data_IF_276107925474
#
_entry.id   IF_276107925474
#
_cell.length_a   1.000
_cell.length_b   1.000
_cell.length_c   1.000
_cell.angle_alpha   90.00
_cell.angle_beta   90.00
_cell.angle_gamma   90.00
#
_symmetry.space_group_name_H-M   'P 1'
#
loop_
_entity.id
_entity.type
_entity.pdbx_description
1 polymer ?
#
# COMPACT_ATOMS: atom_id res chain seq x y z
N UNK A 1 11.57 -32.93 -28.64
CA UNK A 1 12.45 -32.79 -27.17
C UNK A 1 11.29 -31.22 -26.75
N UNK A 2 10.62 -31.64 -25.68
CA UNK A 2 10.32 -31.29 -24.79
C UNK A 2 11.17 -30.41 -23.99
N UNK A 3 11.87 -29.11 -24.28
CA UNK A 3 12.55 -28.42 -23.07
C UNK A 3 11.58 -27.91 -22.00
N UNK A 4 11.67 -28.39 -20.71
CA UNK A 4 11.34 -28.45 -19.67
C UNK A 4 12.31 -26.91 -18.72
N UNK A 5 11.64 -25.97 -19.06
CA UNK A 5 12.17 -25.13 -18.47
C UNK A 5 11.50 -25.06 -16.61
N UNK A 6 12.67 -25.45 -16.15
CA UNK A 6 13.00 -25.26 -14.74
C UNK A 6 12.88 -23.54 -14.19
N UNK A 7 11.66 -23.48 -12.96
CA UNK A 7 12.38 -22.61 -12.06
C UNK A 7 12.30 -20.73 -12.55
N UNK A 8 11.14 -20.02 -12.49
CA UNK A 8 11.26 -18.67 -12.83
C UNK A 8 9.89 -18.69 -11.71
N UNK A 9 9.09 -19.74 -11.48
CA UNK A 9 8.35 -19.79 -9.81
C UNK A 9 9.23 -19.23 -8.84
N UNK A 10 10.83 -19.59 -8.74
CA UNK A 10 11.24 -19.56 -7.38
C UNK A 10 11.19 -18.18 -7.11
N UNK A 11 11.58 -17.40 -8.33
CA UNK A 11 12.26 -15.79 -8.24
C UNK A 11 11.01 -14.61 -8.43
N UNK A 12 10.05 -15.17 -8.45
CA UNK A 12 8.87 -14.11 -8.41
C UNK A 12 8.14 -14.36 -7.24
N UNK A 13 8.28 -15.52 -6.10
CA UNK A 13 8.10 -16.07 -5.23
C UNK A 13 8.79 -15.33 -4.12
N UNK A 14 10.19 -15.07 -4.51
CA UNK A 14 11.30 -14.58 -3.61
C UNK A 14 11.22 -13.14 -3.02
N UNK A 15 11.02 -12.39 -4.51
CA UNK A 15 10.02 -11.19 -4.66
C UNK A 15 9.09 -10.80 -4.10
N UNK A 16 8.03 -11.59 -3.93
CA UNK A 16 6.20 -11.14 -3.00
C UNK A 16 6.88 -12.06 -2.05
N UNK A 17 7.68 -12.97 -1.72
CA UNK A 17 8.19 -13.44 -0.53
C UNK A 17 8.69 -12.47 0.23
N UNK A 18 9.29 -11.27 0.09
CA UNK A 18 10.84 -10.76 0.69
C UNK A 18 10.13 -9.99 2.24
N UNK A 19 9.01 -9.88 2.03
CA UNK A 19 8.37 -8.86 3.52
C UNK A 19 7.79 -10.94 4.44
N UNK A 20 7.37 -11.99 3.88
CA UNK A 20 7.07 -13.36 4.60
C UNK A 20 8.07 -13.69 5.10
N UNK A 21 9.11 -14.07 4.82
CA UNK A 21 10.61 -15.19 4.97
C UNK A 21 11.25 -14.46 6.42
N UNK A 22 11.12 -13.45 6.98
CA UNK A 22 11.11 -12.87 7.66
C UNK A 22 10.34 -12.60 8.95
N UNK A 23 9.33 -12.78 8.58
CA UNK A 23 8.19 -12.67 9.69
C UNK A 23 7.85 -13.85 9.91
N UNK A 24 8.03 -15.00 8.88
CA UNK A 24 7.72 -16.88 9.29
C UNK A 24 8.43 -17.35 9.96
N UNK A 25 9.70 -17.42 10.03
CA UNK A 25 10.97 -17.66 11.01
C UNK A 25 11.01 -16.95 12.54
N UNK A 26 10.51 -15.87 12.82
CA UNK A 26 10.59 -15.02 13.93
C UNK A 26 9.92 -15.92 15.11
N UNK A 27 10.81 -15.89 16.07
CA UNK A 27 10.87 -16.38 17.32
C UNK A 27 9.72 -15.87 18.06
N UNK A 28 8.95 -16.07 19.05
CA UNK A 28 7.70 -15.49 19.56
C UNK A 28 7.79 -14.32 20.35
N UNK A 29 9.44 -14.70 20.54
CA UNK A 29 10.12 -13.33 21.69
C UNK A 29 10.40 -11.89 20.73
N UNK A 30 10.14 -12.38 19.30
CA UNK A 30 10.54 -11.10 18.37
C UNK A 30 9.64 -9.92 18.13
N UNK A 31 8.23 -10.28 18.93
CA UNK A 31 6.99 -9.45 19.34
C UNK A 31 7.24 -8.61 20.73
N UNK A 32 8.29 -8.98 21.37
CA UNK A 32 8.37 -8.06 22.81
C UNK A 32 8.47 -7.10 22.63
N UNK A 33 8.27 -5.80 23.34
CA UNK A 33 8.52 -4.89 23.17
C UNK A 33 9.67 -4.37 23.17
N UNK A 34 10.59 -4.97 23.51
CA UNK A 34 11.95 -4.66 23.84
C UNK A 34 12.58 -5.08 22.36
N UNK A 35 12.30 -6.04 22.08
CA UNK A 35 13.04 -6.68 20.66
C UNK A 35 12.60 -5.78 19.30
N UNK A 36 11.43 -6.07 19.57
CA UNK A 36 11.10 -4.79 18.68
C UNK A 36 11.34 -3.47 18.68
N UNK A 37 12.00 -3.08 19.66
CA UNK A 37 12.67 -1.88 19.93
C UNK A 37 13.99 -1.59 19.25
N UNK A 38 14.57 -2.91 19.43
CA UNK A 38 16.17 -3.11 19.04
C UNK A 38 15.99 -3.73 17.50
N UNK A 39 14.59 -4.28 16.89
CA UNK A 39 14.91 -4.85 15.52
C UNK A 39 14.11 -4.09 14.43
N UNK A 40 13.38 -2.76 14.85
CA UNK A 40 12.59 -2.42 14.08
C UNK A 40 12.38 -0.56 14.41
N UNK A 41 11.96 0.12 13.30
CA UNK A 41 11.15 1.25 13.89
C UNK A 41 10.00 1.48 13.34
N UNK A 42 9.48 2.26 14.40
CA UNK A 42 7.89 2.64 14.59
C UNK A 42 7.17 2.79 13.29
N UNK A 43 6.46 1.98 12.72
CA UNK A 43 5.54 2.49 12.00
C UNK A 43 4.61 4.03 12.00
N UNK A 44 4.62 4.45 10.86
CA UNK A 44 3.98 6.05 11.70
C UNK A 44 2.79 6.09 10.97
N UNK A 45 1.77 6.51 11.07
CA UNK A 45 0.25 6.79 10.27
C UNK A 45 -0.73 8.22 10.20
N UNK A 46 -1.51 8.31 9.31
CA UNK A 46 -1.76 9.38 9.10
C UNK A 46 -3.02 8.82 9.29
N UNK A 47 -4.37 8.68 9.96
CA UNK A 47 -5.40 8.60 9.88
C UNK A 47 -6.28 9.71 9.62
N UNK A 48 -7.02 9.73 8.43
CA UNK A 48 -8.36 10.53 7.70
C UNK A 48 -9.45 11.02 8.44
N UNK A 49 -9.33 11.62 9.02
CA UNK A 49 -11.16 12.15 9.62
C UNK A 49 -11.64 13.21 8.77
N UNK A 50 -13.13 13.79 9.07
CA UNK A 50 -13.78 12.59 9.66
C UNK A 50 -14.13 11.37 9.54
N UNK A 51 -14.16 10.40 9.88
CA UNK A 51 -14.54 9.06 9.80
C UNK A 51 -15.73 8.39 8.85
N UNK A 52 -15.49 8.26 7.83
CA UNK A 52 -16.50 7.77 7.12
C UNK A 52 -16.24 6.54 6.72
N UNK A 53 -17.59 5.67 6.83
CA UNK A 53 -17.42 3.76 6.79
C UNK A 53 -17.96 3.79 5.42
N UNK A 54 -18.45 4.55 4.80
CA UNK A 54 -19.20 4.49 3.60
C UNK A 54 -18.70 5.28 2.31
N UNK A 55 -17.59 5.24 2.21
CA UNK A 55 -17.13 6.03 1.47
C UNK A 55 -16.80 4.82 -0.12
N UNK A 56 -17.41 5.27 -1.29
CA UNK A 56 -17.51 4.00 -2.21
C UNK A 56 -15.66 4.11 -3.18
N UNK A 57 -15.15 4.94 -3.21
CA UNK A 57 -13.97 5.57 -3.52
C UNK A 57 -13.21 6.28 -2.87
N UNK A 58 -11.63 6.13 -2.99
CA UNK A 58 -10.57 6.97 -2.12
C UNK A 58 -9.61 7.52 -2.91
N UNK A 59 -9.23 8.55 -3.17
CA UNK A 59 -8.64 9.46 -3.74
C UNK A 59 -6.90 9.44 -3.09
N UNK A 60 -5.76 9.74 -3.16
CA UNK A 60 -4.38 10.02 -2.32
C UNK A 60 -4.00 10.26 -2.97
N UNK A 61 -3.29 11.69 -2.48
CA UNK A 61 -1.68 11.74 -3.30
C UNK A 61 -0.70 11.48 -2.35
N UNK A 62 0.51 11.13 -2.35
CA UNK A 62 1.71 10.92 -1.55
C UNK A 62 3.13 11.71 -2.44
N UNK A 63 3.89 12.24 -1.45
CA UNK A 63 5.03 12.31 -2.18
C UNK A 63 6.28 11.52 -1.36
N UNK A 64 6.88 10.79 -1.76
CA UNK A 64 7.91 10.29 -0.86
C UNK A 64 9.19 11.23 -0.86
N UNK A 65 9.80 11.88 0.25
CA UNK A 65 10.71 12.52 0.05
C UNK A 65 12.19 11.87 0.93
N UNK A 66 12.11 10.58 1.30
CA UNK A 66 13.16 10.22 1.65
C UNK A 66 12.85 8.68 1.59
N UNK A 67 13.73 7.46 0.87
CA UNK A 67 13.53 6.67 0.77
C UNK A 67 14.89 5.40 1.02
N UNK A 68 14.49 4.33 1.81
CA UNK A 68 15.46 3.57 2.05
C UNK A 68 15.10 2.09 1.90
N UNK A 69 16.20 1.04 1.02
CA UNK A 69 15.63 -0.22 1.18
C UNK A 69 15.13 -0.72 2.32
N UNK A 70 13.64 -1.45 1.64
CA UNK A 70 12.76 -2.00 2.74
C UNK A 70 11.88 -0.99 3.05
N UNK A 71 11.46 0.10 2.52
CA UNK A 71 10.41 1.14 2.47
C UNK A 71 8.94 0.69 2.27
N UNK A 72 8.13 1.22 3.07
CA UNK A 72 6.68 1.19 2.31
C UNK A 72 6.20 2.30 2.40
N UNK A 73 5.59 2.37 1.72
CA UNK A 73 4.29 4.50 1.26
C UNK A 73 3.04 4.19 1.02
N UNK A 74 2.52 3.68 2.04
CA UNK A 74 1.04 3.38 1.65
C UNK A 74 0.31 4.45 1.63
N UNK A 75 -0.79 4.34 0.62
CA UNK A 75 -1.17 6.01 0.12
C UNK A 75 -2.47 5.71 0.65
N UNK A 76 -2.92 4.78 0.58
CA UNK A 76 -4.46 4.26 1.07
C UNK A 76 -4.34 3.15 1.76
N UNK A 77 -4.91 3.16 2.91
CA UNK A 77 -4.67 1.70 3.60
C UNK A 77 -6.29 2.11 4.02
N UNK A 78 -7.22 1.34 3.59
CA UNK A 78 -8.83 0.61 4.00
C UNK A 78 -9.11 -0.62 4.51
N UNK A 79 -10.15 -0.66 5.59
CA UNK A 79 -10.81 -2.31 6.08
C UNK A 79 -10.29 -3.65 4.76
N UNK A 80 -10.35 -3.35 3.67
CA UNK A 80 -10.33 -4.86 2.66
C UNK A 80 -8.75 -4.77 2.37
N UNK A 81 -7.92 -3.49 2.44
CA UNK A 81 -6.66 -3.87 1.56
C UNK A 81 -6.32 -2.63 1.93
N UNK A 82 -4.68 -2.22 1.00
CA UNK A 82 -3.97 -1.03 1.00
C UNK A 82 -3.82 -1.01 -0.32
N UNK A 83 -2.87 -0.01 -1.07
CA UNK A 83 -2.42 0.80 -2.11
C UNK A 83 -1.65 1.54 -2.05
N UNK A 84 0.13 1.54 -2.72
CA UNK A 84 0.82 2.21 -2.44
C UNK A 84 2.14 1.85 -2.60
N UNK A 85 3.47 2.38 -2.67
CA UNK A 85 4.87 2.19 -3.63
C UNK A 85 5.59 1.70 -2.35
N UNK A 86 6.39 0.60 -3.04
CA UNK A 86 7.79 0.15 -2.46
C UNK A 86 9.13 0.50 -2.83
N UNK A 87 9.93 0.41 -2.19
CA UNK A 87 11.69 0.03 -2.81
C UNK A 87 11.65 -0.90 -1.98
N UNK A 88 11.89 -1.77 -2.60
CA UNK A 88 12.09 -3.46 -1.97
C UNK A 88 13.66 -2.96 -1.70
N UNK A 89 14.22 -4.72 -0.87
CA UNK A 89 15.51 -4.31 -0.51
C UNK A 89 16.83 -4.35 -1.69
N UNK A 90 16.17 -5.44 -2.89
CA UNK A 90 16.74 -5.85 -3.42
C UNK A 90 17.29 -4.31 -4.68
N UNK A 91 18.22 -4.71 -5.36
CA UNK A 91 18.54 -3.52 -6.61
C UNK A 91 18.79 -4.50 -8.15
N UNK A 92 18.87 -3.97 -8.88
CA UNK A 92 19.10 -4.27 -10.15
C UNK A 92 20.16 -4.61 -10.16
N UNK A 93 21.10 -5.05 -11.23
CA UNK A 93 22.41 -5.62 -11.28
C UNK A 93 23.46 -4.03 -11.71
N UNK A 94 22.83 -3.06 -12.20
CA UNK A 94 23.53 -1.87 -12.40
C UNK A 94 23.83 -0.73 -11.18
N UNK A 95 22.76 -1.54 -10.24
CA UNK A 95 22.84 -0.29 -8.47
C UNK A 95 21.79 0.20 -8.76
N UNK A 96 20.72 -0.06 -9.53
CA UNK A 96 19.43 1.05 -9.21
C UNK A 96 18.60 0.55 -8.54
N UNK A 97 17.97 1.25 -7.40
CA UNK A 97 16.65 0.86 -6.60
C UNK A 97 15.45 0.14 -7.07
N UNK A 98 14.97 -1.03 -6.92
CA UNK A 98 13.85 -1.78 -7.50
C UNK A 98 12.66 -0.63 -6.45
N UNK A 99 11.61 -0.29 -7.16
CA UNK A 99 10.83 0.39 -7.08
C UNK A 99 9.36 -0.05 -7.70
N UNK A 100 8.48 -0.34 -6.72
CA UNK A 100 7.05 -0.99 -7.37
C UNK A 100 6.01 0.00 -6.38
N UNK A 101 5.12 -0.23 -7.49
CA UNK A 101 3.30 -0.19 -6.94
C UNK A 101 2.81 -1.47 -6.43
N UNK A 102 2.42 -1.69 -5.48
CA UNK A 102 1.58 -2.56 -4.73
C UNK A 102 0.46 -2.23 -4.86
N UNK A 103 -0.68 -3.61 -4.84
CA UNK A 103 -1.93 -3.10 -4.46
C UNK A 103 -2.37 -4.49 -3.75
N UNK A 104 -2.72 -4.70 -2.54
CA UNK A 104 -3.44 -5.57 -1.77
C UNK A 104 -5.27 -5.82 -1.26
N UNK A 105 -5.40 -6.95 -1.31
CA UNK A 105 -7.23 -7.25 -0.66
C UNK A 105 -7.09 -8.36 0.19
N UNK A 106 -7.72 -8.15 1.21
CA UNK A 106 -7.37 -9.24 2.27
C UNK A 106 -8.64 -9.79 1.89
N UNK A 107 -8.32 -11.35 2.37
CA UNK A 107 -9.63 -12.11 2.16
C UNK A 107 -10.46 -11.78 3.18
N UNK A 108 -11.89 -13.21 3.40
CA UNK A 108 -12.42 -12.35 4.26
C UNK A 108 -12.55 -12.51 5.63
N UNK A 109 -11.76 -13.86 5.79
CA UNK A 109 -10.86 -14.48 6.86
C UNK A 109 -9.72 -14.58 7.32
N UNK A 110 -9.16 -13.93 8.18
CA UNK A 110 -7.66 -14.13 8.68
C UNK A 110 -7.39 -15.83 8.35
N UNK A 111 -6.54 -16.44 7.95
CA UNK A 111 -6.36 -17.63 8.02
C UNK A 111 -4.73 -17.82 8.13
N UNK A 112 -4.41 -16.70 9.20
CA UNK A 112 -2.87 -17.01 9.27
C UNK A 112 -1.87 -16.93 8.16
N UNK A 113 -0.78 -17.88 8.34
CA UNK A 113 0.39 -17.25 7.75
C UNK A 113 0.41 -17.65 6.11
N UNK A 114 -0.60 -19.32 6.31
CA UNK A 114 -1.07 -19.99 4.79
C UNK A 114 -1.81 -18.92 3.84
N UNK A 115 -1.37 -18.94 2.71
CA UNK A 115 -2.06 -18.25 1.84
C UNK A 115 -3.17 -18.95 0.99
N UNK A 116 -3.06 -19.87 0.88
CA UNK A 116 -4.13 -21.06 0.82
C UNK A 116 -4.43 -21.12 1.67
N UNK A 117 -4.30 -21.26 3.25
CA UNK A 117 -5.16 -21.95 3.98
C UNK A 117 -6.58 -21.65 4.04
N UNK A 118 -7.09 -20.48 3.65
CA UNK A 118 -8.22 -19.84 3.66
C UNK A 118 -9.45 -20.94 2.88
N UNK A 119 -10.92 -21.27 3.05
CA UNK A 119 -11.86 -21.76 2.34
C UNK A 119 -11.78 -20.56 0.81
N UNK A 120 -11.39 -21.48 -0.03
CA UNK A 120 -12.41 -21.32 -1.70
C UNK A 120 -13.67 -19.89 -1.74
N UNK A 121 -14.24 -19.72 -0.67
CA UNK A 121 -15.45 -19.37 -0.80
C UNK A 121 -15.23 -18.10 -0.13
N UNK A 122 -14.20 -17.81 0.56
CA UNK A 122 -13.90 -16.79 1.54
C UNK A 122 -12.40 -16.39 1.00
N UNK A 123 -11.59 -16.37 0.09
CA UNK A 123 -10.41 -16.03 -0.63
C UNK A 123 -11.17 -14.93 -1.23
N UNK A 124 -10.26 -13.94 -1.69
CA UNK A 124 -10.37 -12.84 -2.95
C UNK A 124 -10.10 -13.19 -4.37
N UNK A 125 -11.25 -13.20 -5.23
CA UNK A 125 -10.89 -13.74 -6.43
C UNK A 125 -10.57 -12.79 -7.17
N UNK A 126 -9.66 -12.59 -8.09
CA UNK A 126 -9.06 -12.14 -9.09
C UNK A 126 -9.99 -11.58 -10.23
N UNK A 127 -10.26 -10.38 -11.14
CA UNK A 127 -11.08 -10.36 -11.46
C UNK A 127 -10.40 -10.16 -12.85
N UNK A 128 -9.57 -8.98 -12.59
CA UNK A 128 -8.47 -8.64 -13.54
C UNK A 128 -7.49 -7.81 -13.12
N UNK A 129 -6.32 -7.97 -14.00
CA UNK A 129 -4.87 -7.08 -13.87
C UNK A 129 -4.29 -6.55 -14.84
N UNK A 130 -4.04 -5.68 -14.40
CA UNK A 130 -3.76 -4.17 -15.65
C UNK A 130 -2.48 -4.66 -16.54
N UNK A 131 -2.04 -4.17 -17.38
CA UNK A 131 -0.53 -4.58 -18.09
C UNK A 131 0.68 -4.36 -17.45
N UNK A 132 1.51 -5.58 -17.22
CA UNK A 132 2.58 -5.81 -16.59
C UNK A 132 2.49 -5.35 -14.88
N UNK A 133 1.38 -5.99 -14.72
CA UNK A 133 1.07 -6.00 -13.54
C UNK A 133 1.08 -7.90 -12.84
N UNK A 134 1.81 -7.91 -12.02
CA UNK A 134 1.88 -9.58 -11.78
C UNK A 134 1.05 -9.82 -9.98
N UNK A 135 0.35 -10.65 -10.43
CA UNK A 135 -0.72 -11.01 -9.32
C UNK A 135 -0.54 -12.26 -8.53
N UNK A 136 -0.44 -12.40 -7.23
CA UNK A 136 0.09 -13.56 -6.48
C UNK A 136 -1.34 -13.19 -4.86
N UNK A 137 -1.08 -14.63 -4.18
CA UNK A 137 -1.55 -14.79 -2.72
C UNK A 137 -0.31 -14.43 -2.09
N UNK A 138 -0.60 -13.41 -0.91
CA UNK A 138 0.31 -13.34 0.33
C UNK A 138 0.06 -13.91 1.72
N UNK A 139 0.50 -14.22 2.67
CA UNK A 139 0.14 -14.67 4.12
C UNK A 139 1.30 -14.58 5.02
N UNK A 140 1.24 -14.56 6.29
CA UNK A 140 2.31 -13.59 7.41
C UNK A 140 1.48 -12.57 8.13
N UNK A 141 0.64 -12.02 7.67
CA UNK A 141 0.05 -10.97 8.63
C UNK A 141 -1.58 -10.67 8.57
N UNK A 142 -2.16 -12.14 8.11
CA UNK A 142 -3.09 -12.62 7.10
C UNK A 142 -3.01 -12.95 6.09
N UNK A 143 -4.10 -13.19 5.10
CA UNK A 143 -3.85 -13.98 3.70
C UNK A 143 -5.15 -12.83 2.94
N UNK A 144 -4.51 -13.30 1.52
CA UNK A 144 -5.05 -12.11 0.65
C UNK A 144 -4.49 -12.33 -0.72
N UNK A 145 -4.96 -11.39 -1.62
CA UNK A 145 -4.49 -11.19 -2.99
C UNK A 145 -3.57 -10.24 -3.06
N UNK A 146 -2.39 -10.03 -3.86
CA UNK A 146 -1.70 -8.93 -3.90
C UNK A 146 -1.45 -8.68 -5.30
N UNK A 147 -1.24 -7.71 -5.76
CA UNK A 147 -0.45 -7.08 -7.10
C UNK A 147 0.90 -6.29 -7.57
N UNK A 148 1.31 -6.30 -7.71
CA UNK A 148 2.82 -5.53 -8.56
C UNK A 148 2.91 -5.20 -9.49
N UNK A 149 3.71 -4.15 -9.86
CA UNK A 149 4.49 -3.92 -10.85
C UNK A 149 5.47 -2.84 -10.68
N UNK A 150 6.68 -2.99 -11.72
CA UNK A 150 7.43 -1.98 -11.49
C UNK A 150 6.97 -0.59 -11.76
N UNK A 151 7.05 0.10 -11.12
CA UNK A 151 6.88 1.33 -10.92
C UNK A 151 7.78 2.37 -10.37
N UNK A 152 8.69 3.25 -11.27
CA UNK A 152 10.24 3.93 -11.42
C UNK A 152 10.29 5.03 -10.90
N UNK A 153 9.45 5.33 -9.23
CA UNK A 153 8.67 6.67 -8.72
C UNK A 153 10.50 7.20 -8.03
N UNK A 154 10.45 8.08 -8.05
CA UNK A 154 11.64 9.05 -7.59
C UNK A 154 11.16 10.12 -6.27
N UNK A 155 12.04 9.87 -5.46
CA UNK A 155 12.08 10.62 -4.13
C UNK A 155 11.71 12.40 -4.78
N UNK A 156 10.31 13.10 -4.16
CA UNK A 156 10.05 14.13 -5.42
C UNK A 156 8.44 13.94 -6.11
N UNK A 157 8.49 12.51 -6.42
CA UNK A 157 7.08 12.42 -7.26
C UNK A 157 6.35 12.72 -6.68
N UNK A 158 5.14 12.92 -7.40
CA UNK A 158 3.75 12.61 -6.66
C UNK A 158 3.02 11.70 -7.12
N UNK A 159 3.21 10.49 -6.31
CA UNK A 159 2.49 9.72 -6.63
C UNK A 159 0.63 9.46 -6.39
N UNK A 160 -0.40 9.53 -6.98
CA UNK A 160 -1.14 9.51 -6.99
C UNK A 160 -2.01 8.24 -7.11
N UNK A 161 -3.05 7.78 -6.31
CA UNK A 161 -3.80 6.37 -6.13
C UNK A 161 -4.98 6.81 -5.86
N UNK A 162 -6.37 5.67 -6.54
CA UNK A 162 -7.35 5.66 -6.40
C UNK A 162 -7.49 3.95 -6.23
N UNK A 163 -8.78 4.17 -5.34
CA UNK A 163 -9.04 2.97 -5.17
C UNK A 163 -11.14 2.55 -5.47
N UNK A 164 -11.34 2.13 -5.94
CA UNK A 164 -12.74 1.90 -6.25
C UNK A 164 -13.55 0.35 -5.84
N UNK A 165 -14.67 0.68 -5.20
CA UNK A 165 -15.28 -0.48 -4.41
C UNK A 165 -16.91 -0.46 -5.39
N UNK A 166 -17.11 -1.29 -5.23
CA UNK A 166 -18.25 -1.31 -6.05
C UNK A 166 -19.39 -2.34 -5.73
N UNK A 167 -20.63 -2.72 -5.69
CA UNK A 167 -21.69 -3.82 -4.92
C UNK A 167 -20.94 -5.10 -6.37
N UNK A 168 -21.05 -6.41 -5.65
CA UNK A 168 -21.19 -7.19 -7.11
C UNK A 168 -21.92 -8.55 -6.13
N UNK A 169 -23.14 -8.16 -6.43
CA UNK A 169 -24.55 -9.11 -5.57
C UNK A 169 -24.67 -8.46 -4.05
N UNK A 170 -25.50 -9.27 -3.23
CA UNK A 170 -25.86 -9.08 -1.90
C UNK A 170 -23.99 -8.78 -1.05
N UNK A 171 -23.17 -10.23 -1.32
CA UNK A 171 -22.61 -10.60 -0.39
C UNK A 171 -21.23 -10.35 -0.67
N UNK A 172 -20.89 -9.67 -2.09
CA UNK A 172 -19.66 -9.42 -2.86
C UNK A 172 -19.36 -8.12 -3.22
N UNK A 173 -18.01 -7.67 -3.12
CA UNK A 173 -17.69 -6.39 -3.48
C UNK A 173 -16.83 -6.52 -4.76
N UNK A 174 -16.37 -6.06 -6.00
CA UNK A 174 -15.51 -5.58 -6.47
C UNK A 174 -14.40 -4.42 -6.06
N UNK A 175 -13.08 -4.98 -5.94
CA UNK A 175 -12.57 -3.46 -5.31
C UNK A 175 -11.17 -3.51 -5.99
N UNK A 176 -10.91 -2.20 -6.86
CA UNK A 176 -10.10 -2.30 -7.91
C UNK A 176 -9.29 -0.63 -7.61
N UNK A 177 -8.09 -1.46 -7.68
CA UNK A 177 -7.12 0.19 -7.30
C UNK A 177 -6.39 0.53 -8.82
N UNK A 178 -6.20 1.85 -8.76
CA UNK A 178 -5.40 2.09 -9.64
C UNK A 178 -4.08 3.02 -9.17
N UNK A 179 -3.17 3.37 -10.27
CA UNK A 179 -2.25 3.88 -9.73
C UNK A 179 -2.35 4.91 -11.18
N UNK A 180 -1.51 6.40 -11.16
CA UNK A 180 -1.42 7.33 -12.24
C UNK A 180 -0.20 7.19 -13.16
N UNK A 181 0.41 7.11 -13.97
CA UNK A 181 1.31 6.73 -14.36
C UNK A 181 1.93 8.13 -14.78
N UNK A 182 2.67 8.80 -14.25
CA UNK A 182 3.43 9.92 -14.64
C UNK A 182 3.89 10.15 -16.26
N UNK A 183 4.63 9.13 -17.16
CA UNK A 183 4.91 9.28 -18.26
C UNK A 183 4.11 9.22 -19.24
N UNK A 184 2.82 8.49 -18.97
CA UNK A 184 1.80 7.82 -20.50
C UNK A 184 0.72 9.31 -19.87
N UNK A 185 0.69 9.72 -18.67
CA UNK A 185 -0.41 10.60 -18.01
C UNK A 185 -1.75 9.85 -17.84
N UNK A 186 -1.17 8.47 -17.70
CA UNK A 186 -2.84 7.72 -17.13
C UNK A 186 -3.26 7.19 -16.19
N UNK A 187 -4.09 6.67 -15.58
CA UNK A 187 -4.43 5.56 -14.87
C UNK A 187 -4.34 4.49 -15.37
N UNK A 188 -3.72 3.76 -14.45
CA UNK A 188 -3.40 2.36 -15.20
C UNK A 188 -3.94 1.82 -13.91
N UNK A 189 -4.70 0.92 -14.02
CA UNK A 189 -5.14 -0.67 -13.72
C UNK A 189 -4.08 -1.56 -12.89
N UNK A 190 -3.83 -1.24 -11.52
CA UNK A 190 -3.25 -2.21 -10.82
C UNK A 190 -3.95 -3.83 -10.80
N UNK A 191 -4.82 -3.95 -9.93
CA UNK A 191 -5.76 -5.05 -10.33
C UNK A 191 -7.45 -5.11 -9.77
N UNK A 192 -8.27 -5.55 -10.00
CA UNK A 192 -9.54 -5.71 -9.49
C UNK A 192 -9.45 -7.01 -9.06
N UNK A 193 -10.19 -6.81 -7.81
CA UNK A 193 -10.53 -8.16 -6.82
C UNK A 193 -11.83 -8.26 -6.25
N UNK A 194 -13.08 -9.56 -6.65
CA UNK A 194 -13.89 -9.82 -6.05
C UNK A 194 -13.76 -10.81 -4.80
N UNK A 195 -14.01 -9.58 -3.09
CA UNK A 195 -14.09 -9.90 -1.92
C UNK A 195 -15.37 -10.13 -1.36
N UNK A 196 -15.57 -10.83 -0.57
CA UNK A 196 -16.59 -11.01 0.24
C UNK A 196 -17.03 -9.87 1.16
N UNK A 197 -17.79 -9.10 0.95
CA UNK A 197 -18.04 -8.05 1.90
C UNK A 197 -18.87 -8.20 3.15
N UNK A 198 -18.09 -7.92 4.22
CA UNK A 198 -18.34 -7.58 5.47
C UNK A 198 -19.00 -6.72 6.08
N UNK A 199 -18.91 -5.69 4.99
CA UNK A 199 -19.22 -4.05 5.17
C UNK A 199 -19.50 -3.76 4.00
N UNK A 200 -20.05 -2.94 3.63
CA UNK A 200 -20.47 -1.62 3.06
C UNK A 200 -19.27 -0.24 2.70
N UNK A 201 -18.55 -0.35 1.42
CA UNK A 201 -17.93 1.35 1.74
C UNK A 201 -16.16 0.31 2.07
N UNK A 202 -14.94 1.29 1.48
CA UNK A 202 -13.81 1.26 1.57
C UNK A 202 -13.70 0.81 3.03
N UNK A 203 -14.21 1.90 4.02
CA UNK A 203 -13.67 2.27 5.09
C UNK A 203 -12.80 2.59 5.49
N UNK A 204 -12.17 2.70 6.78
CA UNK A 204 -10.77 2.99 7.08
C UNK A 204 -10.29 4.64 6.51
N UNK A 205 -9.19 4.47 6.08
CA UNK A 205 -8.44 5.48 5.17
C UNK A 205 -7.33 6.23 5.88
N UNK A 206 -6.34 5.74 5.89
CA UNK A 206 -5.06 5.68 6.54
C UNK A 206 -3.79 5.82 5.68
N UNK A 207 -3.12 6.79 5.58
CA UNK A 207 -1.48 6.45 5.26
C UNK A 207 -0.52 5.85 6.15
N UNK A 208 0.51 5.34 5.28
CA UNK A 208 1.98 5.32 6.49
C UNK A 208 3.40 5.11 5.99
N UNK A 209 3.82 5.25 6.59
CA UNK A 209 5.26 4.95 6.40
C UNK A 209 6.12 3.79 7.29
N UNK A 210 6.30 2.81 6.89
CA UNK A 210 7.39 1.92 7.25
C UNK A 210 8.41 0.92 7.03
N UNK A 211 9.12 0.65 7.84
CA UNK A 211 9.79 -0.19 7.54
C UNK A 211 9.64 -2.23 7.50
N UNK A 212 9.30 -1.81 6.29
CA UNK A 212 9.03 -4.14 6.20
C UNK A 212 10.07 -4.76 6.65
N UNK A 213 11.43 -4.32 6.17
CA UNK A 213 12.33 -5.44 6.63
C UNK A 213 12.50 -5.41 7.90
N UNK A 214 12.38 -4.36 8.81
CA UNK A 214 12.17 -4.95 10.34
C UNK A 214 13.33 -5.51 10.97
N UNK A 215 14.66 -5.36 10.94
CA UNK A 215 15.97 -5.60 11.18
C UNK A 215 16.91 -4.59 11.77
N UNK A 216 17.79 -5.05 12.92
CA UNK A 216 18.36 -4.22 13.75
C UNK A 216 19.24 -3.53 12.56
N UNK A 217 18.99 -3.60 11.62
CA UNK A 217 20.27 -2.49 10.72
C UNK A 217 19.33 -1.63 9.83
N UNK A 218 18.05 -1.63 9.22
CA UNK A 218 16.87 -1.27 8.49
C UNK A 218 16.61 -0.19 9.12
N UNK A 219 16.47 0.02 10.16
CA UNK A 219 15.69 1.05 11.52
C UNK A 219 16.72 2.25 11.59
N UNK A 220 17.99 2.35 11.39
CA UNK A 220 18.82 3.31 11.03
C UNK A 220 18.54 4.40 9.91
N UNK A 221 17.68 3.80 9.10
CA UNK A 221 17.77 4.70 7.29
C UNK A 221 16.40 5.18 7.72
N UNK A 222 16.49 6.52 7.93
CA UNK A 222 15.30 7.77 7.99
C UNK A 222 13.91 7.07 6.38
N UNK A 223 12.92 7.18 6.33
CA UNK A 223 11.91 7.05 5.36
C UNK A 223 11.12 8.26 5.70
N UNK A 224 10.47 8.94 5.09
CA UNK A 224 9.71 9.78 5.02
C UNK A 224 8.89 10.29 3.53
N UNK A 225 7.43 10.71 4.01
CA UNK A 225 6.51 11.06 2.88
C UNK A 225 5.63 12.03 3.37
N UNK A 226 5.33 12.91 2.49
CA UNK A 226 3.78 14.18 2.18
C UNK A 226 2.76 13.55 1.96
N UNK A 227 1.84 13.47 2.85
CA UNK A 227 0.39 12.58 2.29
C UNK A 227 -0.47 13.66 2.26
N UNK A 228 -1.25 14.01 0.81
CA UNK A 228 -2.52 14.84 0.92
C UNK A 228 -2.00 15.47 -0.28
N UNK A 229 -3.36 15.43 -1.16
CA UNK A 229 -4.84 15.56 -1.33
C UNK A 229 -5.47 14.37 -0.45
N UNK A 230 -6.28 14.03 0.16
CA UNK A 230 -7.17 12.42 0.77
C UNK A 230 -8.59 12.97 0.18
N UNK A 231 -9.12 12.36 -0.48
CA UNK A 231 -10.35 12.68 -0.90
C UNK A 231 -11.23 11.31 -1.31
N UNK A 232 -12.69 11.12 -0.61
CA UNK A 232 -13.53 10.26 -0.02
C UNK A 232 -14.97 10.56 -1.38
N UNK A 233 -15.01 9.65 -2.09
CA UNK A 233 -16.39 9.54 -3.09
C UNK A 233 -17.85 9.15 -2.13
N UNK A 234 -18.34 9.92 -1.61
CA UNK A 234 -19.78 9.66 -0.31
C UNK A 234 -20.77 10.03 -0.97
N UNK A 235 -21.96 9.24 -1.47
CA UNK A 235 -23.37 9.61 -1.73
C UNK A 235 -23.29 10.07 -3.27
N UNK A 236 -21.85 10.01 -4.27
CA UNK A 236 -22.25 10.86 -5.31
C UNK A 236 -21.12 12.21 -5.30
N UNK A 237 -20.93 12.26 -4.30
CA UNK A 237 -20.25 13.27 -3.78
C UNK A 237 -18.19 13.38 -3.48
N UNK A 238 -17.26 14.35 -4.15
CA UNK A 238 -16.09 14.11 -3.95
C UNK A 238 -15.59 14.77 -2.24
N UNK A 239 -15.41 14.48 -1.40
CA UNK A 239 -15.22 14.62 -0.29
C UNK A 239 -13.70 14.71 0.01
N UNK A 240 -13.42 16.09 0.73
CA UNK A 240 -11.52 16.31 1.31
C UNK A 240 -11.79 15.65 2.81
N UNK A 241 -10.75 15.29 3.12
CA UNK A 241 -10.05 14.86 4.35
C UNK A 241 -10.02 16.18 5.03
N UNK A 242 -10.38 16.62 6.19
CA UNK A 242 -10.35 18.04 7.03
C UNK A 242 -9.68 17.80 8.49
N UNK A 243 -9.33 16.72 8.80
CA UNK A 243 -8.73 16.62 9.89
C UNK A 243 -7.96 14.98 9.76
N UNK A 244 -7.14 14.83 10.65
CA UNK A 244 -6.11 14.12 10.50
C UNK A 244 -5.64 13.62 12.23
N UNK A 245 -5.52 12.23 12.39
CA UNK A 245 -4.96 11.97 13.84
C UNK A 245 -3.59 11.16 13.51
N UNK A 246 -2.34 11.36 13.48
CA UNK A 246 -0.86 10.66 13.61
C UNK A 246 -1.10 9.35 14.72
N UNK A 247 -0.93 8.41 14.43
CA UNK A 247 -1.23 6.76 14.98
C UNK A 247 0.18 6.31 14.70
N UNK A 248 0.54 5.02 15.52
CA UNK A 248 1.58 4.03 15.11
C UNK A 248 1.59 2.99 15.68
N UNK A 249 2.07 2.01 15.15
CA UNK A 249 2.10 0.65 15.39
C UNK A 249 2.27 0.18 16.84
N UNK A 250 2.84 -0.89 17.85
CA UNK A 250 2.79 -1.33 18.99
C UNK A 250 4.43 -1.05 19.61
N UNK A 251 5.39 -0.55 18.19
CA UNK A 251 6.84 -0.48 18.53
C UNK A 251 7.10 0.43 19.71
N UNK A 252 7.80 0.75 20.96
CA UNK A 252 7.62 1.17 21.79
C UNK A 252 8.86 2.77 21.21
N UNK A 253 9.36 2.14 20.31
CA UNK A 253 10.36 3.51 19.96
C UNK A 253 9.75 4.67 19.76
N UNK A 254 9.84 6.18 19.94
CA UNK A 254 9.40 7.00 19.06
C UNK A 254 10.54 8.24 18.58
N UNK A 255 10.88 7.42 17.56
CA UNK A 255 11.86 8.18 16.40
C UNK A 255 10.67 8.25 15.27
N UNK A 256 9.82 8.88 15.14
CA UNK A 256 8.88 9.73 14.27
C UNK A 256 8.71 10.59 14.23
N UNK A 257 7.95 11.26 13.13
CA UNK A 257 8.08 12.37 13.14
C UNK A 257 6.42 12.93 12.23
N UNK A 258 6.26 14.09 12.66
CA UNK A 258 4.81 14.68 11.66
C UNK A 258 5.32 16.05 11.93
N UNK A 259 4.98 16.56 10.64
CA UNK A 259 5.36 18.20 10.31
C UNK A 259 4.57 18.93 9.36
N UNK A 260 4.58 19.69 9.64
CA UNK A 260 3.59 20.63 8.00
C UNK A 260 4.62 21.15 7.06
N UNK A 261 4.33 20.70 5.68
CA UNK A 261 5.58 20.64 4.60
C UNK A 261 4.80 22.09 3.88
N UNK A 262 5.24 23.59 4.26
CA UNK A 262 4.49 23.96 3.30
C UNK A 262 4.75 24.38 1.99
N UNK A 263 6.03 23.70 1.08
CA UNK A 263 6.04 23.09 -0.30
C UNK A 263 4.60 22.38 -0.79
N UNK A 264 4.28 21.55 0.11
CA UNK A 264 3.08 21.00 -0.42
C UNK A 264 1.72 21.51 0.27
N UNK A 265 1.34 21.78 1.10
CA UNK A 265 0.51 22.56 1.95
C UNK A 265 -0.34 21.09 2.66
N UNK A 266 0.27 20.10 2.90
CA UNK A 266 -0.03 19.07 3.69
C UNK A 266 1.45 18.30 4.90
N UNK A 267 0.93 16.99 5.42
CA UNK A 267 1.80 17.04 6.44
C UNK A 267 2.59 15.83 6.21
N UNK A 268 4.05 15.69 6.54
CA UNK A 268 4.74 14.78 5.94
C UNK A 268 5.07 13.86 7.50
N UNK A 269 4.78 12.50 7.23
CA UNK A 269 5.69 11.57 8.18
C UNK A 269 6.95 11.25 7.86
N UNK A 270 7.63 10.57 8.99
CA UNK A 270 8.99 10.32 9.19
C UNK A 270 9.17 8.95 10.23
N UNK A 271 9.77 8.19 9.77
CA UNK A 271 10.08 7.42 10.92
C UNK A 271 11.64 6.58 10.81
N UNK A 272 12.31 6.03 11.79
CA UNK A 272 13.71 5.52 11.26
C UNK A 272 15.00 6.55 11.00
N UNK A 273 16.30 6.20 11.84
CA UNK A 273 17.31 7.19 11.91
C UNK A 273 17.34 7.83 13.10
N UNK A 274 17.81 9.01 13.04
CA UNK A 274 17.99 10.16 14.27
C UNK A 274 16.87 11.10 14.13
N UNK A 275 15.54 10.30 13.60
CA UNK A 275 14.48 11.31 13.61
C UNK A 275 13.68 10.92 15.06
N UNK A 276 13.44 12.57 15.41
CA UNK A 276 12.76 12.31 16.89
C UNK A 276 11.45 13.26 16.30
N UNK A 277 10.65 12.78 17.89
CA UNK A 277 9.37 13.16 17.71
C UNK A 277 9.04 14.70 17.73
N UNK A 278 8.04 15.04 17.00
CA UNK A 278 7.94 16.12 17.10
C UNK A 278 6.76 17.14 18.05
N UNK A 279 6.92 17.80 19.20
CA UNK A 279 6.19 18.08 20.44
C UNK A 279 4.87 18.90 19.50
N UNK A 280 4.58 19.58 18.72
CA UNK A 280 3.46 20.28 18.29
C UNK A 280 2.13 19.01 17.26
N UNK A 281 3.28 17.90 17.64
CA UNK A 281 2.21 16.99 16.78
C UNK A 281 2.73 15.50 17.44
N UNK A 282 2.00 15.32 18.21
CA UNK A 282 1.97 13.84 19.38
C UNK A 282 1.15 13.05 18.71
N UNK A 283 1.39 11.81 18.89
CA UNK A 283 0.80 10.41 18.57
C UNK A 283 -0.83 10.52 19.05
N UNK A 284 -1.74 10.44 18.29
CA UNK A 284 -3.14 10.08 19.23
C UNK A 284 -3.67 11.37 19.33
N UNK A 285 -2.91 13.02 18.92
CA UNK A 285 -3.69 14.18 18.51
C UNK A 285 -4.21 14.06 17.51
N UNK A 286 -5.74 14.93 17.26
CA UNK A 286 -5.92 15.62 15.65
C UNK A 286 -5.74 16.72 15.77
N UNK A 287 -5.15 16.65 14.38
CA UNK A 287 -5.16 18.24 13.77
C UNK A 287 -6.34 18.43 12.29
N UNK A 288 -5.81 20.02 12.37
CA UNK A 288 -6.71 20.05 10.86
C UNK A 288 -6.34 20.19 9.70
N UNK A 289 -6.81 19.83 8.75
CA UNK A 289 -5.96 19.87 7.55
C UNK A 289 -6.34 20.86 6.97
N UNK A 290 -5.37 21.75 6.02
CA UNK A 290 -5.42 22.66 4.92
C UNK A 290 -6.60 22.27 4.37
N UNK A 291 -7.67 23.67 4.53
CA UNK A 291 -8.85 23.56 3.81
C UNK A 291 -8.79 23.57 2.57
N UNK A 292 -9.64 22.43 1.61
CA UNK A 292 -9.86 22.62 0.35
C UNK A 292 -10.94 23.53 0.05
N UNK A 293 -11.13 24.36 -0.59
CA UNK A 293 -12.51 25.10 -1.50
C UNK A 293 -13.46 24.04 -1.98
N UNK A 294 -14.23 23.75 -1.34
CA UNK A 294 -15.59 23.22 -2.10
C UNK A 294 -16.21 23.99 -3.14
N UNK A 295 -16.69 22.98 -4.18
CA UNK A 295 -16.94 21.21 -4.56
C UNK A 295 -15.50 21.08 -5.15
N UNK A 296 -14.55 20.01 -4.30
CA UNK A 296 -13.16 19.50 -4.67
C UNK A 296 -13.35 19.18 -6.21
N UNK A 297 -12.68 19.74 -6.79
CA UNK A 297 -12.75 19.32 -8.51
C UNK A 297 -11.91 17.70 -8.71
N UNK A 298 -12.23 16.72 -8.80
CA UNK A 298 -11.09 15.94 -9.41
C UNK A 298 -11.21 15.80 -10.82
N UNK A 299 -10.05 15.22 -11.22
CA UNK A 299 -9.84 14.77 -12.68
C UNK A 299 -11.02 14.04 -13.37
N UNK A 300 -11.48 14.70 -14.30
CA UNK A 300 -12.73 13.97 -15.16
C UNK A 300 -12.30 12.58 -15.22
N UNK A 301 -11.01 12.17 -15.66
CA UNK A 301 -10.44 10.93 -15.67
C UNK A 301 -11.21 9.70 -14.43
N UNK A 302 -10.81 10.42 -13.29
CA UNK A 302 -10.78 9.65 -12.02
C UNK A 302 -12.24 9.47 -11.82
N UNK A 303 -13.42 10.52 -12.17
CA UNK A 303 -14.80 10.69 -11.94
C UNK A 303 -15.15 9.23 -13.01
N UNK A 304 -14.87 9.14 -13.88
CA UNK A 304 -15.29 8.09 -15.35
C UNK A 304 -14.94 6.69 -14.63
N UNK A 305 -14.00 6.18 -13.62
CA UNK A 305 -13.20 5.39 -13.06
C UNK A 305 -14.03 4.73 -12.27
N UNK A 306 -14.60 6.02 -11.21
CA UNK A 306 -15.61 5.62 -10.43
C UNK A 306 -16.90 5.04 -10.87
N UNK A 307 -17.26 5.88 -11.66
CA UNK A 307 -18.93 5.69 -12.54
C UNK A 307 -18.54 4.43 -13.16
N UNK A 308 -17.65 3.71 -14.06
CA UNK A 308 -17.51 2.77 -14.81
C UNK A 308 -18.39 1.80 -14.47
N UNK A 309 -18.72 0.62 -14.90
CA UNK A 309 -19.56 -0.65 -14.82
C UNK A 309 -18.42 -1.48 -13.84
N UNK A 310 -18.92 -2.63 -13.16
CA UNK A 310 -18.05 -3.26 -12.76
C UNK A 310 -17.22 -4.23 -13.94
N UNK A 311 -16.28 -4.17 -13.75
CA UNK A 311 -14.98 -4.86 -14.54
C UNK A 311 -15.37 -6.84 -14.90
N UNK A 312 -15.28 -7.26 -15.82
CA UNK A 312 -15.35 -8.12 -16.56
C UNK A 312 -14.57 -9.27 -15.75
N UNK A 313 -14.68 -10.30 -15.68
CA UNK A 313 -13.68 -11.75 -15.55
C UNK A 313 -13.02 -11.90 -16.54
N UNK A 314 -11.58 -11.71 -16.68
CA UNK A 314 -10.67 -12.00 -17.98
C UNK A 314 -10.02 -12.78 -17.50
N UNK A 315 -9.61 -13.87 -18.04
CA UNK A 315 -8.65 -15.22 -18.27
C UNK A 315 -6.93 -14.31 -18.57
N UNK A 316 -6.46 -14.55 -17.39
CA UNK A 316 -5.49 -13.87 -17.28
C UNK A 316 -4.11 -14.52 -17.64
N UNK A 317 -3.48 -14.24 -18.78
CA UNK A 317 -2.23 -14.88 -19.11
C UNK A 317 -0.80 -14.73 -18.03
N UNK A 318 -0.30 -15.88 -17.93
CA UNK A 318 1.22 -15.72 -17.12
C UNK A 318 1.69 -14.60 -17.32
N UNK A 319 2.32 -13.57 -16.69
CA UNK A 319 2.89 -12.67 -16.78
C UNK A 319 4.10 -12.33 -15.63
N UNK A 320 5.14 -12.07 -16.10
CA UNK A 320 6.46 -12.12 -15.31
C UNK A 320 7.45 -10.35 -15.95
N UNK A 321 7.49 -9.98 -14.85
CA UNK A 321 8.33 -8.57 -15.68
C UNK A 321 9.53 -8.82 -15.64
N UNK A 322 9.90 -8.64 -17.18
CA UNK A 322 11.37 -8.51 -17.60
C UNK A 322 12.36 -7.91 -16.69
N UNK A 323 12.50 -6.83 -15.64
CA UNK A 323 13.37 -6.26 -15.31
C UNK A 323 13.72 -7.03 -13.85
N UNK A 324 12.90 -7.87 -13.53
CA UNK A 324 12.98 -8.43 -12.22
C UNK A 324 14.32 -9.94 -12.76
N UNK A 325 14.59 -10.11 -14.50
CA UNK A 325 15.98 -10.73 -14.48
C UNK A 325 17.04 -9.80 -14.52
N UNK A 326 17.12 -8.60 -14.25
CA UNK A 326 17.91 -8.37 -14.20
C UNK A 326 18.51 -7.55 -12.37
N UNK A 327 17.64 -7.92 -10.88
CA UNK A 327 17.92 -8.41 -9.99
C UNK A 327 19.43 -9.02 -9.57
N UNK A 328 20.26 -8.07 -9.06
CA UNK A 328 21.41 -8.30 -8.11
C UNK A 328 21.02 -8.90 -6.91
N UNK A 329 20.90 -10.50 -7.01
CA UNK A 329 20.52 -11.31 -6.05
C UNK A 329 21.74 -11.89 -5.72
N UNK A 330 21.68 -11.15 -4.01
CA UNK A 330 23.59 -12.12 -3.30
C UNK A 330 22.51 -12.80 -2.92
N UNK A 331 23.54 -14.33 -3.30
CA UNK A 331 23.16 -15.58 -3.02
C UNK A 331 23.46 -15.87 -1.50
#
# INVERSE_FOLDING_TARGET
>A
MKATFPLLTGLAAALLAGAPKAMADRDSDFWLPENMAKNECTSVHITYGPKEDTHTAAYQEVVVEKSAPGSYFACNNFTTGYIGVQQLVENYKDGTPVRVAIFSVWDAKDSGDNPHAAPESERAKLIQRGPKVMTDRFGGEGTGGKSMRVFDWKEGDVIRTLVVEKPDGEDFRQITGYIFDPETQKWELMSSWRVQALRRGLGGGCGFVEDFRRNGESRFHERRATFGPALRYVNGVWKPATEFTMTKDANPNMNINCRFNPARGYFSLATGGDIAENPDFRVFETHELPQQPAPVAVDPAVQKLVEAPLLPVKEQEPYTEPRWQELDMED
#
